data_IF_770742310469
#
_entry.id   IF_770742310469
#
_cell.length_a   1.000
_cell.length_b   1.000
_cell.length_c   1.000
_cell.angle_alpha   90.00
_cell.angle_beta   90.00
_cell.angle_gamma   90.00
#
_symmetry.space_group_name_H-M   'P 1'
#
loop_
_entity.id
_entity.type
_entity.pdbx_description
1 polymer ?
#
# COMPACT_ATOMS: atom_id res chain seq x y z
N UNK A 1 -23.40 4.32 -11.59
CA UNK A 1 -22.56 3.89 -12.27
C UNK A 1 -22.30 2.28 -11.33
N UNK A 2 -22.45 1.45 -12.18
CA UNK A 2 -22.13 -0.08 -11.64
C UNK A 2 -20.90 -0.50 -10.76
N UNK A 3 -20.89 -1.02 -9.74
CA UNK A 3 -19.99 -1.22 -8.94
C UNK A 3 -18.37 -1.56 -9.89
N UNK A 4 -19.03 -3.27 -10.20
CA UNK A 4 -17.98 -3.91 -11.34
C UNK A 4 -17.32 -2.86 -12.22
N UNK A 5 -18.18 -2.07 -13.31
CA UNK A 5 -17.73 -1.15 -14.02
C UNK A 5 -16.55 0.15 -12.98
N UNK A 6 -16.78 0.52 -11.74
CA UNK A 6 -16.01 0.89 -11.40
C UNK A 6 -14.47 0.33 -10.97
N UNK A 7 -14.53 -0.85 -10.33
CA UNK A 7 -13.65 -1.54 -10.37
C UNK A 7 -12.89 -1.74 -11.12
N UNK A 8 -13.23 -2.27 -12.83
CA UNK A 8 -12.75 -2.54 -13.82
C UNK A 8 -12.10 -0.93 -14.05
N UNK A 9 -12.68 -0.13 -14.31
CA UNK A 9 -11.94 1.04 -14.76
C UNK A 9 -10.92 1.50 -13.78
N UNK A 10 -10.64 1.60 -12.14
CA UNK A 10 -9.54 1.26 -11.79
C UNK A 10 -8.40 0.14 -11.59
N UNK A 11 -8.60 -0.69 -11.76
CA UNK A 11 -7.57 -2.03 -12.23
C UNK A 11 -6.71 -1.39 -13.73
N UNK A 12 -7.64 -0.69 -14.81
CA UNK A 12 -7.03 -0.48 -15.96
C UNK A 12 -6.04 0.97 -15.85
N UNK A 13 -6.71 1.85 -14.64
CA UNK A 13 -5.81 2.39 -14.19
C UNK A 13 -4.25 2.40 -13.45
N UNK A 14 -4.56 1.38 -12.78
CA UNK A 14 -3.61 0.47 -11.87
C UNK A 14 -2.45 -0.05 -13.31
N UNK A 15 -3.14 -1.11 -14.11
CA UNK A 15 -2.22 -1.33 -15.26
C UNK A 15 -1.36 -0.57 -16.13
N UNK A 16 -1.95 0.63 -16.37
CA UNK A 16 -1.65 1.62 -16.99
C UNK A 16 -0.18 2.58 -16.87
N UNK A 17 -0.36 2.91 -14.83
CA UNK A 17 0.41 3.55 -14.30
C UNK A 17 1.43 2.10 -14.18
N UNK A 18 1.37 0.87 -13.99
CA UNK A 18 2.28 -0.11 -13.91
C UNK A 18 3.12 0.32 -15.22
N UNK A 19 2.93 -0.11 -16.16
CA UNK A 19 3.20 -0.29 -17.63
C UNK A 19 3.92 1.17 -17.73
N UNK A 20 3.36 2.51 -18.06
CA UNK A 20 4.37 3.60 -17.74
C UNK A 20 5.66 3.44 -16.72
N UNK A 21 5.42 3.20 -15.61
CA UNK A 21 6.69 3.12 -14.59
C UNK A 21 7.67 1.69 -15.15
N UNK A 22 7.09 0.99 -15.51
CA UNK A 22 8.31 -0.18 -16.25
C UNK A 22 8.94 0.62 -17.79
N UNK A 23 8.21 1.41 -18.49
CA UNK A 23 8.81 1.79 -20.16
C UNK A 23 9.77 3.20 -19.33
N UNK A 24 9.09 4.03 -18.82
CA UNK A 24 9.65 5.06 -18.20
C UNK A 24 10.67 5.44 -17.18
N UNK A 25 10.70 4.68 -15.81
CA UNK A 25 11.35 4.45 -14.98
C UNK A 25 11.30 3.23 -14.20
N UNK A 26 12.02 2.74 -14.35
CA UNK A 26 11.59 0.75 -13.86
C UNK A 26 12.38 0.98 -12.81
N UNK A 27 13.46 1.71 -12.35
CA UNK A 27 14.10 1.79 -11.22
C UNK A 27 13.40 2.81 -10.60
N UNK A 28 12.14 3.54 -10.88
CA UNK A 28 11.87 4.23 -9.80
C UNK A 28 11.17 3.39 -8.82
N UNK A 29 11.24 3.64 -7.35
CA UNK A 29 10.57 2.73 -6.38
C UNK A 29 9.83 3.71 -5.48
N UNK A 30 9.25 4.31 -5.20
CA UNK A 30 8.19 4.90 -4.32
C UNK A 30 7.20 4.09 -3.41
N UNK A 31 7.31 4.66 -2.21
CA UNK A 31 6.46 4.26 -1.63
C UNK A 31 4.90 4.15 -1.95
N UNK A 32 4.68 5.09 -2.48
CA UNK A 32 2.76 5.14 -2.90
C UNK A 32 2.82 3.72 -4.78
N UNK A 33 3.74 3.91 -5.12
CA UNK A 33 3.72 3.10 -6.07
C UNK A 33 3.79 1.68 -5.63
N UNK A 34 4.53 1.28 -4.62
CA UNK A 34 4.43 -0.20 -4.21
C UNK A 34 3.13 -0.44 -3.13
N UNK A 35 2.12 0.53 -2.67
CA UNK A 35 1.46 0.50 -1.87
C UNK A 35 0.01 0.27 -2.89
N UNK A 36 -0.35 0.93 -3.70
CA UNK A 36 -0.67 0.97 -5.34
C UNK A 36 -0.87 -0.23 -5.54
N UNK A 37 0.83 -1.02 -5.65
CA UNK A 37 0.46 -2.49 -6.38
C UNK A 37 -0.06 -3.32 -5.74
N UNK A 38 0.08 -3.29 -4.19
CA UNK A 38 -0.65 -4.12 -3.31
C UNK A 38 -1.73 -3.84 -3.03
N UNK A 39 -2.93 -3.06 -4.01
CA UNK A 39 -4.29 -2.59 -3.43
C UNK A 39 -4.19 -1.97 -2.04
N UNK A 40 -3.65 -1.24 -1.40
CA UNK A 40 -3.92 -0.59 -0.40
C UNK A 40 -4.90 0.16 -0.24
N UNK A 41 -5.97 0.70 0.32
CA UNK A 41 -6.59 1.45 0.34
C UNK A 41 -6.14 2.77 1.01
N UNK A 42 -7.09 3.87 0.88
CA UNK A 42 -6.56 5.18 1.81
C UNK A 42 -6.66 4.89 2.95
N UNK A 43 -7.57 4.30 3.69
CA UNK A 43 -7.72 3.73 4.78
C UNK A 43 -6.31 3.09 5.63
N UNK A 44 -6.26 1.92 5.01
CA UNK A 44 -5.09 1.50 5.32
C UNK A 44 -4.20 1.58 5.36
N UNK A 45 -3.81 2.83 4.09
CA UNK A 45 -2.37 3.83 3.96
C UNK A 45 -2.21 4.81 5.33
N UNK A 46 -3.60 5.70 5.63
CA UNK A 46 -3.38 6.07 6.84
C UNK A 46 -3.54 5.52 8.06
N UNK A 47 -3.16 4.13 8.76
CA UNK A 47 -3.04 3.23 9.45
C UNK A 47 -1.85 3.24 9.54
N UNK A 48 -0.92 2.99 8.56
CA UNK A 48 0.22 2.53 8.29
C UNK A 48 1.33 3.58 8.65
N UNK A 49 0.74 4.77 8.27
CA UNK A 49 1.24 5.80 8.03
C UNK A 49 1.37 6.49 9.52
N UNK A 50 0.15 6.42 10.02
CA UNK A 50 0.01 6.98 11.87
C UNK A 50 0.94 6.14 12.55
N UNK A 51 1.01 4.99 12.43
CA UNK A 51 2.13 3.87 12.79
C UNK A 51 3.47 3.90 12.79
N UNK A 52 3.77 4.31 11.78
CA UNK A 52 5.14 4.20 11.32
C UNK A 52 5.45 5.92 11.99
N UNK A 53 4.95 6.83 12.22
CA UNK A 53 4.84 8.14 12.66
C UNK A 53 4.65 7.94 13.96
N UNK A 54 3.96 7.26 14.66
CA UNK A 54 4.41 6.73 16.31
C UNK A 54 5.73 5.78 16.61
N UNK A 55 5.89 5.53 15.85
CA UNK A 55 7.63 3.96 16.05
C UNK A 55 8.35 5.23 16.30
N UNK A 56 8.19 6.26 15.20
CA UNK A 56 9.51 7.58 14.76
C UNK A 56 9.07 8.26 16.41
N UNK A 57 8.01 8.93 16.44
CA UNK A 57 8.16 9.73 17.18
C UNK A 57 8.48 9.02 19.19
N UNK A 58 8.15 7.85 19.32
CA UNK A 58 8.55 7.16 20.24
C UNK A 58 9.67 6.45 20.73
N UNK A 59 10.57 6.51 19.28
CA UNK A 59 12.04 6.19 18.97
C UNK A 59 11.98 4.24 19.41
N UNK A 60 10.44 3.68 19.09
CA UNK A 60 10.41 2.25 19.27
C UNK A 60 10.98 1.20 18.11
N UNK A 61 12.02 0.36 18.30
CA UNK A 61 12.39 -0.60 18.04
C UNK A 61 11.62 -1.71 18.25
N UNK A 62 11.03 -2.33 16.98
CA UNK A 62 10.27 -3.29 16.84
C UNK A 62 10.91 -4.36 15.71
N UNK A 63 10.51 -5.74 16.28
CA UNK A 63 11.05 -6.69 15.29
C UNK A 63 10.72 -7.41 13.65
N UNK A 64 10.95 -7.48 12.84
CA UNK A 64 9.99 -7.77 11.95
C UNK A 64 8.79 -8.97 12.15
N UNK A 65 8.44 -9.84 13.16
CA UNK A 65 7.34 -10.26 13.06
C UNK A 65 6.40 -9.34 13.75
N UNK A 66 6.68 -8.52 14.42
CA UNK A 66 6.02 -7.75 15.03
C UNK A 66 5.21 -6.55 14.16
N UNK A 67 6.13 -6.34 13.33
CA UNK A 67 5.89 -5.21 12.24
C UNK A 67 5.11 -5.84 10.87
N UNK A 68 5.23 -7.18 10.81
CA UNK A 68 4.37 -8.40 9.97
C UNK A 68 3.23 -8.48 10.62
N UNK A 69 3.00 -8.75 11.86
CA UNK A 69 1.54 -9.01 12.75
C UNK A 69 0.63 -7.73 12.25
N UNK A 70 1.67 -6.38 12.48
CA UNK A 70 0.84 -4.98 12.55
C UNK A 70 0.08 -4.84 11.14
N UNK A 71 0.90 -5.24 10.01
CA UNK A 71 0.50 -5.38 8.49
C UNK A 71 -0.75 -5.91 8.22
N UNK A 72 -0.91 -6.79 8.95
CA UNK A 72 -2.04 -8.21 8.20
C UNK A 72 -3.02 -7.60 9.20
N UNK A 73 -2.99 -7.50 10.60
CA UNK A 73 -4.01 -6.55 11.09
C UNK A 73 -4.58 -5.21 10.42
N UNK A 74 -3.62 -4.39 9.85
CA UNK A 74 -4.30 -3.13 9.02
C UNK A 74 -4.58 -3.86 7.68
N UNK A 75 -4.59 -5.13 7.42
CA UNK A 75 -4.87 -5.45 5.90
C UNK A 75 -6.44 -6.28 6.58
N UNK A 76 -6.80 -6.36 7.51
CA UNK A 76 -7.66 -7.26 7.89
C UNK A 76 -7.66 -8.51 7.20
N UNK A 77 -6.51 -9.26 6.86
CA UNK A 77 -6.38 -10.39 6.45
C UNK A 77 -6.36 -11.80 7.29
N UNK A 78 -6.49 -12.94 6.86
CA UNK A 78 -7.28 -13.62 8.04
C UNK A 78 -5.37 -14.42 8.20
N UNK A 79 -4.85 -14.86 9.18
CA UNK A 79 -3.11 -15.18 9.30
C UNK A 79 -3.28 -16.68 8.55
#
# INVERSE_FOLDING_TARGET
MNNEELEMRLLLMKQSIEQLQEELAPNLKTRDLVLLRYMYSYKEINMLDSYLFQLATNKEQITKKQFKTKLENIREVPE
#
